data_IF_407154996204
#
_entry.id   IF_407154996204
#
_cell.length_a   1.000
_cell.length_b   1.000
_cell.length_c   1.000
_cell.angle_alpha   90.00
_cell.angle_beta   90.00
_cell.angle_gamma   90.00
#
_symmetry.space_group_name_H-M   'P 1'
#
loop_
_entity.id
_entity.type
_entity.pdbx_description
1 polymer ?
#
# COMPACT_ATOMS: atom_id res chain seq x y z
N UNK A 1 17.24 -2.59 -39.06
CA UNK A 1 16.83 -0.92 -37.65
C UNK A 1 15.48 -1.17 -37.78
N UNK A 2 15.33 -1.95 -36.61
CA UNK A 2 13.93 -2.13 -36.14
C UNK A 2 13.14 -1.29 -34.58
N UNK A 3 13.94 0.22 -34.29
CA UNK A 3 13.90 0.98 -33.22
C UNK A 3 12.88 1.94 -34.06
N UNK A 4 11.59 1.84 -32.59
CA UNK A 4 10.90 3.06 -32.43
C UNK A 4 9.93 2.96 -33.34
N UNK A 5 8.94 1.88 -34.01
CA UNK A 5 7.61 2.07 -35.00
C UNK A 5 6.68 2.24 -33.25
N UNK A 6 7.28 1.51 -32.19
CA UNK A 6 6.24 1.92 -31.15
C UNK A 6 5.80 3.00 -30.64
N UNK A 7 6.87 3.97 -30.77
CA UNK A 7 6.46 5.41 -30.53
C UNK A 7 5.79 5.91 -31.57
N UNK A 8 6.31 5.68 -33.03
CA UNK A 8 5.27 6.20 -34.16
C UNK A 8 3.87 5.86 -33.70
N UNK A 9 3.38 4.53 -33.42
CA UNK A 9 2.09 4.06 -32.95
C UNK A 9 1.36 5.46 -32.04
N UNK A 10 1.98 5.58 -31.02
CA UNK A 10 1.89 6.31 -29.73
C UNK A 10 1.86 7.55 -30.22
N UNK A 11 2.68 8.65 -31.27
CA UNK A 11 2.22 9.61 -31.78
C UNK A 11 1.54 9.63 -33.14
N UNK A 12 1.19 8.90 -33.95
CA UNK A 12 -0.18 8.63 -34.18
C UNK A 12 -1.64 8.44 -33.80
N UNK A 13 -1.75 7.87 -32.48
CA UNK A 13 -2.88 7.77 -32.06
C UNK A 13 -3.28 9.07 -30.73
N UNK A 14 -1.96 9.90 -30.70
CA UNK A 14 -2.02 11.39 -30.32
C UNK A 14 -2.34 12.19 -31.11
N UNK A 15 -1.79 12.18 -32.21
CA UNK A 15 -2.24 13.16 -33.71
C UNK A 15 -3.77 12.62 -33.74
N UNK A 16 -4.13 11.84 -33.98
CA UNK A 16 -5.55 11.08 -34.28
C UNK A 16 -6.52 11.69 -32.95
N UNK A 17 -6.05 12.00 -31.88
CA UNK A 17 -6.80 12.60 -30.97
C UNK A 17 -6.73 13.92 -30.66
N UNK A 18 -5.37 14.28 -31.36
CA UNK A 18 -5.65 16.17 -31.58
C UNK A 18 -6.34 16.63 -32.87
N UNK A 19 -7.37 15.69 -33.23
CA UNK A 19 -7.38 16.21 -34.89
C UNK A 19 -8.55 16.72 -34.92
N UNK A 20 -9.03 16.87 -33.73
CA UNK A 20 -10.90 17.31 -33.58
C UNK A 20 -11.07 18.74 -33.07
N UNK A 21 -10.04 19.36 -32.83
CA UNK A 21 -10.08 20.23 -31.97
C UNK A 21 -9.22 21.55 -32.77
N UNK A 22 -8.31 21.57 -33.56
CA UNK A 22 -7.64 22.49 -34.28
C UNK A 22 -8.27 23.10 -35.55
N UNK A 23 -9.41 23.72 -35.71
CA UNK A 23 -10.17 24.28 -36.72
C UNK A 23 -9.79 25.92 -36.67
N UNK A 24 -8.43 26.62 -37.48
CA UNK A 24 -8.69 28.12 -37.34
C UNK A 24 -7.85 28.82 -36.11
N UNK A 25 -6.89 28.88 -36.32
CA UNK A 25 -5.63 30.19 -36.42
C UNK A 25 -4.40 29.96 -35.85
N UNK A 26 -3.19 29.27 -36.64
CA UNK A 26 -1.85 30.03 -36.30
C UNK A 26 -0.90 29.62 -37.78
N UNK A 27 -0.07 30.11 -38.52
CA UNK A 27 0.76 29.29 -39.52
C UNK A 27 1.52 28.25 -39.46
N UNK A 28 1.27 27.46 -39.60
CA UNK A 28 2.30 25.86 -39.66
C UNK A 28 3.83 27.05 -39.48
N UNK A 29 4.98 26.78 -39.13
CA UNK A 29 5.99 26.44 -38.93
C UNK A 29 6.59 25.78 -40.18
N UNK A 30 6.81 25.42 -41.26
CA UNK A 30 7.58 24.97 -42.47
C UNK A 30 8.75 24.59 -41.67
N UNK A 31 9.30 23.57 -41.85
CA UNK A 31 10.70 22.62 -41.92
C UNK A 31 11.05 21.96 -40.82
N UNK A 32 11.05 21.25 -40.04
CA UNK A 32 11.66 20.11 -39.76
C UNK A 32 12.30 18.95 -40.18
N UNK A 33 12.14 19.04 -41.42
CA UNK A 33 12.72 17.60 -42.09
C UNK A 33 14.27 17.69 -41.93
N UNK A 34 14.82 18.48 -41.68
CA UNK A 34 16.58 19.09 -41.51
C UNK A 34 17.44 19.41 -40.41
N UNK A 35 17.29 18.65 -39.49
CA UNK A 35 17.78 18.55 -38.58
C UNK A 35 18.21 17.73 -37.80
N UNK A 36 18.92 16.66 -37.86
CA UNK A 36 19.59 14.97 -37.69
C UNK A 36 19.76 14.55 -36.61
N UNK A 37 18.98 15.05 -35.31
CA UNK A 37 18.38 14.55 -33.80
C UNK A 37 17.24 15.04 -33.21
N UNK A 38 16.34 14.18 -33.85
CA UNK A 38 15.08 14.26 -33.22
C UNK A 38 15.19 13.03 -32.25
N UNK A 39 15.03 13.93 -30.64
CA UNK A 39 14.69 13.21 -29.17
C UNK A 39 13.65 12.70 -29.09
N UNK A 40 12.82 12.09 -29.00
CA UNK A 40 11.51 11.57 -28.81
C UNK A 40 11.05 11.69 -27.63
N UNK A 41 12.03 11.36 -26.61
CA UNK A 41 11.68 12.04 -25.12
C UNK A 41 12.12 12.87 -24.69
N UNK A 42 12.63 13.97 -24.97
CA UNK A 42 12.41 14.90 -25.27
C UNK A 42 11.32 15.88 -25.37
N UNK A 43 11.19 15.67 -27.06
CA UNK A 43 9.59 15.89 -27.45
C UNK A 43 8.34 15.99 -26.67
N UNK A 44 8.23 13.96 -26.11
CA UNK A 44 6.94 14.10 -25.23
C UNK A 44 6.97 14.15 -24.24
N UNK A 45 8.29 14.81 -22.94
CA UNK A 45 8.08 15.53 -21.92
C UNK A 45 7.82 16.78 -22.37
N UNK A 46 8.03 17.97 -23.18
CA UNK A 46 8.08 19.18 -23.40
C UNK A 46 6.64 19.08 -23.54
N UNK A 47 5.93 18.64 -24.86
CA UNK A 47 4.85 18.83 -25.44
C UNK A 47 3.46 17.91 -24.87
N UNK A 48 3.75 16.68 -24.80
CA UNK A 48 2.86 15.92 -23.83
C UNK A 48 2.34 16.37 -22.72
N UNK A 49 3.10 16.14 -21.75
CA UNK A 49 2.98 16.51 -20.37
C UNK A 49 2.76 18.13 -20.14
N UNK A 50 3.31 19.19 -21.04
CA UNK A 50 2.43 20.68 -20.63
C UNK A 50 1.39 20.95 -21.29
N UNK A 51 1.27 20.29 -22.68
CA UNK A 51 0.16 20.73 -23.53
C UNK A 51 -1.22 19.64 -23.34
N UNK A 52 -1.21 18.69 -22.96
CA UNK A 52 -2.35 18.17 -22.72
C UNK A 52 -2.91 17.71 -21.08
N UNK A 53 -4.47 18.25 -21.80
CA UNK A 53 -5.23 17.80 -20.50
C UNK A 53 -5.63 16.55 -19.66
N UNK A 54 -5.58 16.15 -18.59
CA UNK A 54 -5.75 14.85 -17.94
C UNK A 54 -7.00 14.08 -18.34
N UNK A 55 -7.99 14.71 -18.98
CA UNK A 55 -9.00 14.28 -19.47
C UNK A 55 -8.32 13.26 -21.15
N UNK A 56 -7.37 13.91 -21.88
CA UNK A 56 -7.11 13.46 -23.24
C UNK A 56 -6.22 11.75 -22.24
N UNK A 57 -5.57 12.52 -22.14
CA UNK A 57 -4.30 11.09 -21.11
C UNK A 57 -5.32 9.81 -21.00
N UNK A 58 -6.46 10.47 -19.83
CA UNK A 58 -7.56 9.26 -19.90
C UNK A 58 -7.95 8.48 -20.93
N UNK A 59 -8.72 9.15 -22.12
CA UNK A 59 -9.19 8.56 -23.23
C UNK A 59 -7.97 7.89 -24.03
N UNK A 60 -6.98 7.83 -24.03
CA UNK A 60 -5.98 7.37 -24.85
C UNK A 60 -5.54 6.12 -23.87
N UNK A 61 -5.30 6.17 -22.75
CA UNK A 61 -5.13 4.79 -21.67
C UNK A 61 -6.45 4.04 -22.09
N UNK A 62 -7.40 4.63 -22.11
CA UNK A 62 -8.62 3.34 -22.44
C UNK A 62 -8.08 3.13 -23.94
N UNK A 63 -8.23 3.85 -24.86
CA UNK A 63 -8.25 2.74 -26.41
C UNK A 63 -7.11 2.29 -26.61
N UNK A 64 -5.46 2.66 -25.91
CA UNK A 64 -4.79 1.59 -26.02
C UNK A 64 -4.85 0.15 -25.03
N UNK A 65 -5.91 0.19 -23.94
CA UNK A 65 -6.34 -0.83 -23.67
C UNK A 65 -7.54 -1.58 -24.10
N UNK A 66 -8.09 -1.18 -24.85
CA UNK A 66 -8.90 -1.78 -25.64
C UNK A 66 -8.15 -2.58 -27.04
N UNK A 67 -7.22 -2.22 -27.84
CA UNK A 67 -6.34 -2.78 -28.46
C UNK A 67 -5.80 -3.81 -28.53
N UNK A 68 -5.80 -4.69 -27.40
CA UNK A 68 -5.21 -5.47 -27.16
C UNK A 68 -5.25 -6.74 -28.09
N UNK A 69 -4.00 -6.97 -28.54
CA UNK A 69 -3.79 -8.58 -29.39
C UNK A 69 -2.58 -8.64 -29.49
N UNK A 70 -1.98 -9.99 -28.84
CA UNK A 70 -1.03 -10.86 -28.37
C UNK A 70 0.32 -10.25 -28.68
N UNK A 71 1.08 -10.74 -26.95
CA UNK A 71 2.02 -11.44 -27.00
C UNK A 71 3.41 -10.96 -26.92
N UNK A 72 3.74 -10.22 -25.83
CA UNK A 72 5.10 -10.06 -25.53
C UNK A 72 5.17 -8.50 -25.17
N UNK A 73 4.30 -7.75 -25.46
CA UNK A 73 4.12 -5.82 -25.44
C UNK A 73 3.44 -5.00 -24.29
N UNK A 74 3.16 -5.81 -23.09
CA UNK A 74 1.91 -5.26 -22.29
C UNK A 74 2.47 -4.33 -21.07
N UNK A 75 3.83 -5.14 -20.44
CA UNK A 75 4.12 -4.79 -19.48
C UNK A 75 4.83 -3.42 -18.89
N UNK A 76 5.93 -3.12 -19.85
CA UNK A 76 6.43 -1.70 -19.87
C UNK A 76 5.83 -0.74 -20.08
N UNK A 77 4.84 -0.76 -20.76
CA UNK A 77 3.78 0.41 -21.33
C UNK A 77 3.32 0.66 -20.20
N UNK A 78 2.28 -0.84 -19.19
CA UNK A 78 1.55 -0.38 -18.23
C UNK A 78 2.75 -0.12 -16.83
N UNK A 79 3.75 -0.12 -16.79
CA UNK A 79 4.45 0.04 -15.97
C UNK A 79 4.71 1.85 -16.30
N UNK A 80 5.07 2.27 -17.13
CA UNK A 80 5.28 3.33 -17.95
C UNK A 80 4.27 4.40 -17.74
N UNK A 81 3.17 4.21 -17.88
CA UNK A 81 1.90 4.29 -18.10
C UNK A 81 1.57 4.97 -16.02
N UNK A 82 1.45 3.66 -15.42
CA UNK A 82 1.96 4.02 -14.15
C UNK A 82 2.40 4.96 -13.48
N UNK A 83 3.57 4.95 -13.69
CA UNK A 83 5.21 5.90 -13.30
C UNK A 83 4.44 7.22 -13.31
N UNK A 84 4.19 8.27 -14.64
CA UNK A 84 3.87 8.82 -14.87
C UNK A 84 2.33 9.66 -14.50
N UNK A 85 1.32 8.89 -13.95
CA UNK A 85 0.31 9.11 -13.36
C UNK A 85 0.89 9.16 -12.09
N UNK A 86 1.49 7.85 -11.54
CA UNK A 86 1.52 8.39 -10.21
C UNK A 86 2.42 9.33 -9.80
N UNK A 87 3.80 10.02 -10.73
CA UNK A 87 4.44 11.48 -10.67
C UNK A 87 3.21 12.07 -10.75
N UNK A 88 2.84 12.38 -11.52
CA UNK A 88 1.59 13.49 -11.63
C UNK A 88 0.73 13.81 -10.41
N UNK A 89 0.66 13.09 -9.72
CA UNK A 89 -0.52 13.05 -8.78
C UNK A 89 0.74 12.98 -7.43
N UNK A 90 1.66 12.44 -6.84
CA UNK A 90 2.73 12.96 -6.08
C UNK A 90 2.30 14.14 -5.84
N UNK A 91 3.23 15.23 -7.26
CA UNK A 91 3.42 16.30 -7.66
C UNK A 91 2.19 17.44 -6.96
N UNK A 92 0.44 16.88 -7.33
CA UNK A 92 -0.17 17.71 -6.73
C UNK A 92 -0.68 17.70 -5.40
N UNK A 93 -0.08 16.57 -4.93
CA UNK A 93 -0.01 16.04 -3.13
C UNK A 93 0.77 16.97 -2.28
N UNK A 94 1.83 17.10 -3.10
CA UNK A 94 2.74 17.72 -2.30
C UNK A 94 2.02 19.42 -2.74
N UNK A 95 1.29 19.65 -3.32
CA UNK A 95 1.05 20.87 -3.95
C UNK A 95 -0.08 21.28 -3.30
N UNK A 96 -1.00 20.65 -2.67
CA UNK A 96 -2.13 20.23 -1.80
C UNK A 96 -1.54 20.69 0.18
N UNK A 97 -0.60 20.35 -0.11
CA UNK A 97 0.01 20.04 1.15
C UNK A 97 0.92 21.48 1.64
N UNK A 98 0.84 21.89 0.77
CA UNK A 98 1.85 23.19 0.93
C UNK A 98 1.07 24.22 0.81
N UNK A 99 -0.20 24.09 0.18
CA UNK A 99 -1.73 25.17 0.07
C UNK A 99 -2.08 24.71 1.61
N UNK A 100 -2.33 23.86 2.11
CA UNK A 100 -2.74 23.63 3.79
C UNK A 100 -1.70 24.20 4.74
N UNK A 101 -0.55 23.73 4.26
CA UNK A 101 0.44 24.25 5.66
C UNK A 101 0.64 25.83 5.53
N UNK A 102 0.53 26.84 4.58
CA UNK A 102 0.07 28.02 4.09
C UNK A 102 -0.73 29.02 4.79
N UNK A 103 -2.20 27.87 4.64
CA UNK A 103 -3.66 28.05 4.86
C UNK A 103 -3.26 28.44 6.67
N UNK A 104 -2.56 26.77 7.50
CA UNK A 104 -2.40 26.90 8.96
C UNK A 104 -1.58 27.73 9.15
N UNK A 105 -0.52 28.50 8.38
CA UNK A 105 0.52 29.61 9.14
C UNK A 105 -0.87 30.78 8.81
N UNK A 106 -1.61 31.30 7.85
CA UNK A 106 -2.10 31.99 8.36
C UNK A 106 -3.17 32.52 9.07
N UNK A 107 -4.20 31.15 9.74
CA UNK A 107 -5.19 30.47 10.67
C UNK A 107 -3.71 31.00 11.67
N UNK A 108 -2.95 30.84 12.05
CA UNK A 108 -2.04 31.07 13.62
C UNK A 108 -1.85 32.23 13.41
N UNK A 109 -1.44 33.04 12.63
CA UNK A 109 -1.78 34.46 12.55
C UNK A 109 -3.15 35.11 13.00
N UNK A 110 -3.84 34.99 12.06
CA UNK A 110 -4.83 35.47 12.45
C UNK A 110 -5.74 35.04 13.68
N UNK A 111 -5.00 33.58 14.70
CA UNK A 111 -5.37 33.85 15.89
C UNK A 111 -4.64 34.39 16.92
N UNK A 112 -3.14 34.33 17.13
CA UNK A 112 -2.32 34.67 17.78
C UNK A 112 -2.67 36.63 17.48
N UNK A 113 -3.31 36.82 16.04
CA UNK A 113 -3.56 38.48 16.50
C UNK A 113 -5.28 38.37 17.24
N UNK A 114 -5.48 37.60 17.66
CA UNK A 114 -7.04 37.73 18.29
C UNK A 114 -6.46 37.44 19.33
N UNK A 115 -5.70 36.89 19.86
CA UNK A 115 -4.97 35.87 21.10
C UNK A 115 -4.50 37.45 21.70
N UNK A 116 -3.79 38.35 20.91
CA UNK A 116 -3.35 39.25 21.19
C UNK A 116 -3.93 40.43 21.56
N UNK A 117 -5.10 40.03 20.84
CA UNK A 117 -6.34 41.68 21.26
C UNK A 117 -6.94 41.80 21.97
N UNK A 118 -7.45 39.98 23.09
CA UNK A 118 -7.90 39.54 24.00
C UNK A 118 -7.40 40.07 25.38
N UNK A 119 -5.96 39.72 24.90
CA UNK A 119 -5.12 40.08 26.32
C UNK A 119 -4.49 41.60 26.25
N UNK A 120 -4.41 41.89 25.70
CA UNK A 120 -4.89 43.86 25.19
C UNK A 120 -5.89 44.09 25.96
N UNK A 121 -7.49 43.53 25.98
CA UNK A 121 -8.49 43.78 26.72
C UNK A 121 -8.20 43.82 28.12
N UNK A 122 -7.60 42.01 28.24
CA UNK A 122 -7.41 41.92 30.00
C UNK A 122 -6.44 42.76 30.49
N UNK A 123 -5.18 43.68 30.10
CA UNK A 123 -4.73 44.47 30.68
C UNK A 123 -5.75 45.88 30.63
N UNK A 124 -6.34 46.04 30.49
CA UNK A 124 -7.20 47.05 31.33
C UNK A 124 -7.92 47.40 32.08
N UNK A 125 -8.28 46.45 32.78
CA UNK A 125 -8.83 45.92 33.76
C UNK A 125 -7.78 45.36 35.57
N UNK A 126 -6.56 45.68 35.00
CA UNK A 126 -5.88 44.68 36.83
C UNK A 126 -5.06 46.15 36.71
N UNK A 127 -5.39 47.18 37.49
CA UNK A 127 -4.46 48.10 38.00
C UNK A 127 -3.83 47.18 39.28
N UNK A 128 -2.28 47.59 39.55
CA UNK A 128 -1.73 48.03 40.39
C UNK A 128 -0.82 47.00 41.13
N UNK A 129 0.58 46.66 41.47
CA UNK A 129 1.76 46.73 41.89
C UNK A 129 2.35 44.95 41.47
N UNK A 130 3.84 45.22 41.69
CA UNK A 130 5.10 45.96 42.07
C UNK A 130 6.37 45.51 41.84
N UNK A 131 6.97 46.02 40.58
CA UNK A 131 8.29 45.64 41.16
C UNK A 131 9.21 44.41 41.85
N UNK A 132 10.51 44.03 40.60
CA UNK A 132 11.77 43.49 41.34
C UNK A 132 12.29 42.48 40.56
N UNK A 133 13.50 43.39 39.53
CA UNK A 133 14.78 42.84 38.91
C UNK A 133 15.24 41.09 39.38
N UNK A 134 15.90 40.37 38.32
CA UNK A 134 16.63 39.53 38.38
C UNK A 134 17.14 38.55 36.96
N UNK A 135 18.53 38.68 36.16
CA UNK A 135 19.19 38.31 35.32
C UNK A 135 19.54 37.23 35.68
N UNK A 136 19.61 36.14 34.34
CA UNK A 136 20.58 35.22 33.75
C UNK A 136 20.31 34.25 32.76
N UNK A 137 20.86 34.13 31.27
CA UNK A 137 20.74 33.73 30.37
C UNK A 137 22.09 32.55 30.59
N UNK A 138 22.36 31.36 29.96
CA UNK A 138 22.56 30.94 29.09
C UNK A 138 22.25 30.38 27.86
N UNK A 139 22.68 30.25 26.28
CA UNK A 139 22.69 29.95 25.24
C UNK A 139 22.84 28.45 25.11
N UNK A 140 22.01 27.62 24.34
CA UNK A 140 21.81 26.18 23.88
C UNK A 140 21.51 26.40 22.36
N UNK A 141 22.48 25.66 21.81
CA UNK A 141 22.49 25.46 20.53
C UNK A 141 21.30 23.93 19.93
N UNK A 142 20.29 24.56 19.12
CA UNK A 142 19.04 23.71 18.63
C UNK A 142 19.69 22.27 17.96
N UNK A 143 19.68 21.05 18.82
CA UNK A 143 19.74 19.84 18.53
C UNK A 143 18.16 19.41 17.69
N UNK A 144 18.63 19.79 16.38
CA UNK A 144 17.16 19.05 15.47
C UNK A 144 16.82 17.64 16.22
N UNK A 145 15.76 17.64 16.98
CA UNK A 145 14.37 16.93 17.09
C UNK A 145 13.71 16.47 16.21
N UNK A 146 13.78 15.65 15.86
CA UNK A 146 13.05 14.58 15.03
C UNK A 146 11.64 14.60 15.52
N UNK A 147 10.55 14.50 14.72
CA UNK A 147 9.59 14.21 15.62
C UNK A 147 9.29 12.97 15.44
N UNK A 148 8.81 12.48 16.44
CA UNK A 148 8.47 11.54 17.11
C UNK A 148 7.24 11.30 16.88
N UNK A 149 6.24 10.80 15.80
CA UNK A 149 4.91 10.73 16.33
C UNK A 149 4.70 9.21 17.05
N UNK A 150 5.09 9.45 18.25
CA UNK A 150 3.89 9.11 19.10
C UNK A 150 2.96 9.11 19.21
N UNK A 151 2.15 8.26 18.41
CA UNK A 151 0.52 8.32 18.10
C UNK A 151 0.31 8.41 19.47
N UNK A 152 -0.63 9.83 19.83
CA UNK A 152 -1.35 9.97 20.94
C UNK A 152 -2.65 8.60 20.35
N UNK A 153 -2.30 7.89 21.52
CA UNK A 153 -3.09 6.74 21.91
C UNK A 153 -4.87 7.25 22.06
N UNK A 154 -4.94 8.11 21.49
CA UNK A 154 -6.74 8.38 21.10
C UNK A 154 -7.09 6.80 21.39
N UNK A 155 -7.52 6.46 22.44
CA UNK A 155 -7.91 4.71 22.15
C UNK A 155 -9.27 5.17 21.73
N UNK A 156 -9.55 4.43 20.69
CA UNK A 156 -10.87 3.94 20.11
C UNK A 156 -11.49 4.88 20.68
N UNK A 157 -12.47 6.48 19.77
CA UNK A 157 -13.24 6.51 20.86
C UNK A 157 -14.97 5.89 20.41
N UNK A 158 -15.88 6.16 21.48
CA UNK A 158 -17.01 5.46 21.08
C UNK A 158 -17.64 6.02 19.90
N UNK A 159 -17.54 6.95 19.32
CA UNK A 159 -17.59 7.42 17.42
C UNK A 159 -17.48 6.72 16.52
N UNK A 160 -16.67 5.48 16.88
CA UNK A 160 -16.11 4.63 15.84
C UNK A 160 -16.60 3.04 15.92
N UNK A 161 -17.66 3.02 16.49
CA UNK A 161 -18.44 1.77 16.57
C UNK A 161 -19.45 1.46 15.43
N UNK A 162 -19.70 2.61 14.54
CA UNK A 162 -20.83 2.62 13.73
C UNK A 162 -19.95 2.29 12.25
N UNK A 163 -18.73 2.13 12.62
CA UNK A 163 -17.91 1.78 11.00
C UNK A 163 -17.89 0.83 10.44
N UNK A 164 -18.13 -0.32 11.02
CA UNK A 164 -18.29 -1.99 10.71
C UNK A 164 -17.26 -2.12 9.62
N UNK A 165 -15.96 -2.14 9.64
CA UNK A 165 -15.05 -1.80 9.24
C UNK A 165 -14.65 -3.45 8.50
N UNK A 166 -14.17 -3.19 7.40
CA UNK A 166 -13.86 -4.95 6.58
C UNK A 166 -12.23 -4.67 6.61
N UNK A 167 -11.33 -5.78 7.16
CA UNK A 167 -10.18 -5.58 7.20
C UNK A 167 -9.43 -6.91 6.82
N UNK A 168 -8.55 -7.02 6.10
CA UNK A 168 -7.61 -8.11 4.99
C UNK A 168 -6.25 -8.29 5.61
N UNK A 169 -5.94 -9.18 6.31
CA UNK A 169 -4.51 -10.03 6.23
C UNK A 169 -3.89 -10.74 5.22
N UNK A 170 -3.05 -10.58 4.76
CA UNK A 170 -2.14 -11.80 3.84
C UNK A 170 -1.18 -12.78 4.54
N UNK A 171 -1.16 -13.76 4.35
CA UNK A 171 0.17 -14.66 5.12
C UNK A 171 0.27 -15.66 4.06
N UNK A 172 1.09 -15.72 3.19
CA UNK A 172 0.86 -16.74 2.11
C UNK A 172 1.40 -18.35 2.63
N UNK A 173 2.92 -18.01 2.60
CA UNK A 173 3.74 -19.54 3.40
C UNK A 173 3.10 -19.92 4.24
N UNK A 174 3.69 -21.19 4.61
CA UNK A 174 3.37 -21.78 5.75
C UNK A 174 2.03 -22.66 5.76
N UNK A 175 1.74 -23.38 6.68
CA UNK A 175 0.48 -24.07 7.25
C UNK A 175 -0.70 -22.95 7.47
N UNK A 176 -1.37 -22.66 7.29
CA UNK A 176 -2.10 -21.31 8.18
C UNK A 176 -3.42 -22.35 8.38
N UNK A 177 -3.59 -22.34 9.59
CA UNK A 177 -4.85 -23.21 10.60
C UNK A 177 -5.31 -22.53 11.77
N UNK A 178 -6.84 -22.20 11.89
CA UNK A 178 -7.61 -21.77 13.10
C UNK A 178 -6.90 -22.76 14.38
N UNK A 179 -7.15 -23.73 14.26
CA UNK A 179 -6.87 -24.82 15.29
C UNK A 179 -5.69 -25.77 15.47
N UNK A 180 -5.19 -26.07 16.17
CA UNK A 180 -4.09 -27.63 16.13
C UNK A 180 -2.87 -26.94 15.63
N UNK A 181 -2.72 -25.76 14.97
CA UNK A 181 -1.27 -25.64 14.37
C UNK A 181 -0.59 -26.30 14.46
N UNK A 182 0.49 -26.74 13.45
CA UNK A 182 1.43 -27.62 12.85
C UNK A 182 2.47 -26.79 13.13
N UNK A 183 2.71 -25.53 14.41
CA UNK A 183 4.02 -25.17 14.69
C UNK A 183 5.47 -25.75 14.83
N UNK A 184 6.14 -25.37 14.06
CA UNK A 184 7.87 -26.19 14.20
C UNK A 184 7.61 -27.25 12.92
N UNK A 185 6.80 -27.30 12.61
CA UNK A 185 7.04 -28.51 11.27
C UNK A 185 8.14 -28.56 10.48
N UNK A 186 8.11 -26.76 10.23
CA UNK A 186 8.85 -26.58 8.88
C UNK A 186 9.57 -25.19 9.47
N UNK A 187 10.12 -24.61 8.88
CA UNK A 187 10.66 -22.90 8.69
C UNK A 187 9.75 -22.19 8.49
N UNK A 188 8.52 -22.65 7.90
CA UNK A 188 7.42 -21.82 6.99
C UNK A 188 5.89 -21.89 7.97
N UNK A 189 6.20 -22.60 8.90
CA UNK A 189 5.19 -22.78 9.52
C UNK A 189 5.27 -22.51 10.93
N UNK A 190 5.86 -21.25 11.98
CA UNK A 190 6.32 -20.75 12.82
C UNK A 190 5.69 -19.80 13.75
N UNK A 191 6.13 -18.59 14.50
CA UNK A 191 5.86 -17.75 14.91
C UNK A 191 4.56 -16.80 14.17
N UNK A 192 5.00 -16.65 12.80
CA UNK A 192 4.14 -15.70 11.71
C UNK A 192 2.71 -16.22 12.23
N UNK A 193 2.89 -17.53 11.71
CA UNK A 193 1.21 -18.34 11.68
C UNK A 193 0.50 -18.07 12.80
N UNK A 194 1.73 -18.60 14.08
CA UNK A 194 0.48 -17.92 15.18
C UNK A 194 0.17 -16.85 15.11
N UNK A 195 1.16 -15.59 15.15
CA UNK A 195 1.12 -14.39 15.19
C UNK A 195 -0.29 -14.19 14.04
N UNK A 196 -0.50 -13.93 12.88
CA UNK A 196 -1.71 -13.63 12.51
C UNK A 196 -2.96 -14.50 12.08
N UNK A 197 -2.82 -15.35 12.89
CA UNK A 197 -4.45 -15.96 13.30
C UNK A 197 -4.32 -15.42 14.50
N UNK A 198 -3.87 -15.34 15.65
CA UNK A 198 -4.42 -14.19 16.78
C UNK A 198 -4.58 -13.37 16.59
N UNK A 199 -3.79 -12.31 15.69
CA UNK A 199 -4.41 -10.92 15.31
C UNK A 199 -5.52 -11.07 14.71
N UNK A 200 -5.89 -12.06 14.00
CA UNK A 200 -7.27 -11.82 13.27
C UNK A 200 -8.36 -11.80 14.21
N UNK A 201 -8.11 -12.98 15.32
CA UNK A 201 -8.85 -13.32 16.13
C UNK A 201 -9.05 -12.00 17.26
N UNK A 202 -8.16 -10.99 17.66
CA UNK A 202 -8.20 -9.60 18.41
C UNK A 202 -9.34 -9.11 17.56
N UNK A 203 -8.68 -8.82 16.23
CA UNK A 203 -9.07 -7.58 15.53
C UNK A 203 -10.40 -7.88 15.45
N UNK A 204 -11.45 -9.20 15.27
CA UNK A 204 -12.51 -9.29 14.66
C UNK A 204 -13.29 -9.50 16.33
N UNK A 205 -13.11 -9.11 17.63
CA UNK A 205 -13.64 -8.63 19.02
C UNK A 205 -13.30 -7.42 19.15
N UNK A 206 -12.91 -6.29 18.02
CA UNK A 206 -12.22 -5.00 17.99
C UNK A 206 -14.11 -3.94 17.94
N UNK A 207 -14.15 -3.39 18.99
CA UNK A 207 -15.56 -2.48 18.88
C UNK A 207 -15.41 -2.09 17.13
N UNK A 208 -16.14 -2.14 16.32
CA UNK A 208 -16.54 -1.43 14.80
C UNK A 208 -15.86 -2.10 13.73
N UNK A 209 -15.06 -3.38 13.87
CA UNK A 209 -14.75 -3.99 13.34
C UNK A 209 -15.84 -5.59 12.74
N UNK A 210 -15.92 -5.53 11.62
CA UNK A 210 -17.26 -6.40 11.00
C UNK A 210 -16.64 -7.36 10.51
N UNK A 211 -15.63 -7.54 9.94
CA UNK A 211 -15.45 -8.62 8.89
C UNK A 211 -13.70 -8.37 8.84
N UNK A 212 -12.95 -9.77 9.48
CA UNK A 212 -11.80 -9.88 8.97
C UNK A 212 -11.30 -11.02 7.83
N UNK A 213 -10.54 -10.88 6.87
CA UNK A 213 -10.21 -12.09 6.13
C UNK A 213 -8.23 -11.90 6.01
N UNK A 214 -8.10 -13.31 6.85
CA UNK A 214 -6.61 -13.84 6.30
C UNK A 214 -6.64 -14.67 5.05
N UNK A 215 -6.27 -13.88 4.01
CA UNK A 215 -5.45 -14.65 2.60
C UNK A 215 -4.48 -15.23 2.87
N UNK A 216 -4.57 -16.72 2.42
CA UNK A 216 -3.36 -17.40 2.59
C UNK A 216 -3.33 -18.80 1.37
N UNK A 217 -2.48 -19.42 0.97
CA UNK A 217 -2.84 -20.21 0.22
C UNK A 217 -3.67 -21.65 0.70
N UNK A 218 -4.41 -22.08 -0.56
CA UNK A 218 -5.03 -23.15 -0.69
C UNK A 218 -4.02 -24.35 -0.95
N UNK A 219 -3.63 -25.36 -0.17
CA UNK A 219 -3.03 -26.79 -0.53
C UNK A 219 -3.39 -27.92 0.02
N UNK A 220 -3.82 -29.17 -0.97
CA UNK A 220 -4.28 -30.28 -1.49
C UNK A 220 -3.48 -31.00 -1.63
N UNK A 221 -2.27 -31.06 -0.55
CA UNK A 221 -1.40 -32.01 -0.87
C UNK A 221 -1.68 -33.37 0.02
N UNK A 222 -1.46 -34.82 -0.58
CA UNK A 222 -1.74 -35.78 0.75
C UNK A 222 -0.90 -36.16 1.63
N UNK A 223 0.34 -34.94 1.78
CA UNK A 223 1.43 -34.73 2.89
C UNK A 223 1.17 -34.25 3.67
N UNK A 224 -0.09 -33.46 3.72
CA UNK A 224 -0.50 -32.33 5.04
C UNK A 224 -2.16 -32.91 4.81
N UNK A 225 -2.48 -32.33 6.01
CA UNK A 225 -4.09 -32.11 6.54
C UNK A 225 -4.82 -31.82 5.56
N UNK A 226 -5.89 -32.34 5.19
CA UNK A 226 -6.83 -31.74 4.18
C UNK A 226 -7.94 -30.79 4.62
N UNK A 227 -7.80 -30.62 5.54
CA UNK A 227 -8.11 -29.02 6.34
C UNK A 227 -7.95 -27.40 5.47
N UNK A 228 -6.50 -27.97 5.08
CA UNK A 228 -5.74 -26.57 4.66
C UNK A 228 -6.41 -27.15 2.66
N UNK A 229 -6.84 -28.03 2.34
CA UNK A 229 -7.90 -27.86 1.13
C UNK A 229 -8.92 -26.86 0.71
N UNK A 230 -9.53 -26.97 2.64
CA UNK A 230 -10.86 -26.25 2.52
C UNK A 230 -10.83 -24.85 2.31
N UNK A 231 -11.13 -24.27 1.66
CA UNK A 231 -11.30 -22.69 0.90
C UNK A 231 -12.12 -21.52 2.01
N UNK A 232 -12.57 -21.74 3.13
CA UNK A 232 -12.48 -20.73 3.95
C UNK A 232 -12.74 -21.78 5.72
N UNK A 233 -12.18 -20.66 6.42
CA UNK A 233 -12.40 -21.49 7.93
C UNK A 233 -12.59 -20.47 8.79
N UNK A 234 -13.83 -20.59 9.70
CA UNK A 234 -14.37 -19.71 10.35
C UNK A 234 -13.27 -19.56 11.69
N UNK A 235 -12.69 -18.73 12.49
CA UNK A 235 -11.72 -18.39 13.32
C UNK A 235 -12.57 -17.85 14.72
N UNK A 236 -13.90 -17.00 14.64
CA UNK A 236 -14.09 -16.89 15.84
C UNK A 236 -15.32 -15.93 14.99
N UNK A 237 -16.53 -16.20 15.40
CA UNK A 237 -18.19 -15.32 15.30
C UNK A 237 -17.60 -13.86 15.93
N UNK A 238 -18.44 -13.12 15.31
CA UNK A 238 -18.70 -11.74 16.28
C UNK A 238 -18.73 -11.61 17.58
N UNK A 239 -19.06 -10.64 18.31
CA UNK A 239 -19.13 -10.95 19.87
C UNK A 239 -20.39 -11.46 19.91
N UNK A 240 -20.42 -12.32 21.01
CA UNK A 240 -21.57 -13.20 21.47
C UNK A 240 -22.63 -12.26 22.26
N UNK A 241 -21.98 -10.92 22.51
CA UNK A 241 -22.49 -10.48 23.85
C UNK A 241 -23.47 -9.08 22.99
N UNK A 242 -23.77 -8.89 21.93
CA UNK A 242 -24.31 -7.71 20.93
C UNK A 242 -25.80 -8.08 20.91
N UNK A 243 -27.44 -7.28 21.23
CA UNK A 243 -28.27 -7.92 20.78
C UNK A 243 -28.78 -7.62 19.35
N UNK A 244 -28.70 -7.59 18.97
CA UNK A 244 -29.53 -7.97 17.16
C UNK A 244 -28.49 -6.55 16.23
N UNK A 245 -27.66 -7.13 15.26
CA UNK A 245 -27.55 -6.24 13.95
C UNK A 245 -26.74 -7.13 13.10
N UNK A 246 -25.91 -8.13 13.69
CA UNK A 246 -24.28 -8.87 13.33
C UNK A 246 -24.90 -9.67 12.09
N UNK A 247 -24.59 -9.80 11.09
CA UNK A 247 -24.82 -10.69 9.72
C UNK A 247 -24.13 -11.45 9.62
N UNK A 248 -24.37 -12.63 8.96
CA UNK A 248 -23.87 -13.60 9.13
C UNK A 248 -22.52 -13.87 8.65
N UNK A 249 -21.78 -12.39 7.63
CA UNK A 249 -20.67 -12.65 7.47
C UNK A 249 -19.38 -11.55 8.57
N UNK A 250 -20.50 -11.51 9.77
CA UNK A 250 -18.88 -11.09 10.91
C UNK A 250 -18.49 -11.96 11.71
N UNK A 251 -16.84 -11.50 12.14
CA UNK A 251 -16.31 -12.23 12.24
C UNK A 251 -14.25 -12.09 11.54
N UNK A 252 -13.72 -13.13 12.05
CA UNK A 252 -12.39 -13.79 11.31
C UNK A 252 -12.75 -15.10 10.72
N UNK A 253 -12.08 -14.73 9.43
CA UNK A 253 -12.24 -16.13 8.92
C UNK A 253 -10.71 -15.96 8.20
N UNK A 254 -10.19 -17.69 7.51
CA UNK A 254 -9.03 -17.79 7.00
C UNK A 254 -9.84 -18.08 5.54
N UNK A 255 -9.28 -17.37 3.84
CA UNK A 255 -9.63 -17.46 3.11
C UNK A 255 -8.50 -18.02 2.58
N UNK A 256 -8.69 -19.04 2.17
CA UNK A 256 -7.32 -20.20 1.14
C UNK A 256 -7.71 -19.80 -0.12
N UNK A 257 -6.75 -19.06 -0.80
CA UNK A 257 -6.87 -18.69 -2.02
C UNK A 257 -6.05 -20.12 -3.28
N UNK A 258 -6.47 -20.55 -4.11
CA UNK A 258 -5.63 -21.35 -5.05
C UNK A 258 -4.72 -20.49 -5.76
N UNK A 259 -3.46 -20.71 -5.49
CA UNK A 259 -2.51 -20.27 -6.63
C UNK A 259 -0.83 -21.69 -6.33
N UNK A 260 -0.77 -21.51 -7.29
CA UNK A 260 0.26 -22.70 -8.12
C UNK A 260 -0.25 -24.26 -8.26
N UNK A 261 0.79 -25.18 -7.98
CA UNK A 261 0.30 -26.30 -8.20
C UNK A 261 -0.35 -26.55 -6.84
N UNK A 262 -1.61 -27.15 -6.93
CA UNK A 262 -2.34 -27.24 -5.46
C UNK A 262 -2.33 -28.68 -4.62
N UNK A 263 -1.55 -29.57 -5.49
CA UNK A 263 -1.51 -31.03 -4.75
C UNK A 263 -0.42 -31.32 -4.52
N UNK A 264 0.74 -29.99 -4.15
CA UNK A 264 1.91 -30.04 -3.60
C UNK A 264 2.24 -28.90 -2.72
N UNK A 265 2.89 -29.29 -1.26
CA UNK A 265 2.94 -28.13 -0.15
C UNK A 265 4.48 -27.42 -0.90
N UNK A 266 4.56 -25.95 -0.98
CA UNK A 266 5.54 -24.91 -1.18
C UNK A 266 6.70 -24.24 -0.70
N UNK A 267 7.70 -24.44 -0.03
CA UNK A 267 8.03 -23.26 0.53
C UNK A 267 8.27 -21.77 0.73
N UNK A 268 8.23 -20.76 1.08
CA UNK A 268 8.05 -19.74 1.02
C UNK A 268 9.23 -19.65 -0.22
N UNK A 269 10.46 -19.94 -0.46
CA UNK A 269 11.40 -19.50 -1.54
C UNK A 269 10.86 -19.79 -2.90
N UNK A 270 9.55 -20.79 -3.22
CA UNK A 270 9.47 -21.40 -4.30
C UNK A 270 7.92 -20.93 -4.61
N UNK A 271 7.30 -20.05 -4.20
CA UNK A 271 5.72 -19.16 -4.21
C UNK A 271 6.01 -17.68 -5.32
N UNK A 272 7.44 -17.48 -5.38
CA UNK A 272 7.37 -16.29 -6.02
C UNK A 272 7.06 -16.22 -7.61
N UNK A 273 6.99 -16.98 -8.53
CA UNK A 273 6.18 -17.31 -9.74
C UNK A 273 4.68 -17.12 -9.71
N UNK A 274 3.72 -17.21 -8.65
CA UNK A 274 2.55 -17.55 -8.13
C UNK A 274 2.19 -16.32 -7.60
N UNK A 275 2.78 -15.30 -7.30
CA UNK A 275 2.46 -14.29 -6.39
C UNK A 275 1.03 -13.18 -7.12
N UNK A 276 1.25 -13.49 -8.34
CA UNK A 276 0.39 -12.59 -9.35
C UNK A 276 -0.77 -13.35 -9.86
N UNK A 277 -0.64 -14.61 -9.50
CA UNK A 277 -2.03 -15.71 -10.17
C UNK A 277 -2.61 -15.74 -8.22
N UNK A 278 -2.31 -15.64 -7.14
CA UNK A 278 -2.76 -15.12 -6.13
C UNK A 278 -3.25 -13.67 -5.79
N UNK A 279 -2.84 -12.57 -6.49
CA UNK A 279 -3.34 -11.74 -6.27
C UNK A 279 -4.64 -11.59 -6.84
N UNK A 280 -4.76 -12.15 -8.55
CA UNK A 280 -5.66 -12.26 -8.97
C UNK A 280 -7.22 -12.46 -8.32
N UNK A 281 -6.39 -13.94 -7.64
CA UNK A 281 -7.91 -14.78 -6.81
C UNK A 281 -8.30 -13.88 -5.47
N UNK A 282 -7.37 -12.90 -4.90
CA UNK A 282 -7.59 -12.67 -3.71
C UNK A 282 -8.17 -10.95 -3.93
N UNK A 283 -8.11 -10.29 -5.37
CA UNK A 283 -8.78 -9.37 -5.94
C UNK A 283 -10.30 -9.92 -6.29
N UNK A 284 -10.39 -11.15 -6.90
CA UNK A 284 -11.79 -11.41 -7.24
C UNK A 284 -12.60 -12.07 -6.03
N UNK A 285 -12.17 -12.70 -4.91
CA UNK A 285 -12.47 -12.40 -3.27
C UNK A 285 -12.97 -11.54 -2.69
N UNK A 286 -12.10 -10.34 -2.60
CA UNK A 286 -12.37 -8.83 -2.02
C UNK A 286 -13.55 -8.56 -3.05
N UNK A 287 -14.00 -8.55 -4.24
CA UNK A 287 -14.64 -7.30 -5.14
C UNK A 287 -16.15 -8.73 -4.88
N UNK A 288 -16.20 -9.99 -4.34
CA UNK A 288 -17.42 -10.47 -4.22
C UNK A 288 -17.80 -9.97 -2.51
N UNK A 289 -16.65 -10.11 -1.71
CA UNK A 289 -16.97 -9.78 -0.62
C UNK A 289 -17.26 -8.74 -0.26
N UNK A 290 -16.84 -7.32 -1.09
CA UNK A 290 -17.19 -6.30 -0.84
C UNK A 290 -18.79 -5.28 -1.51
N UNK A 291 -19.43 -6.31 -2.47
CA UNK A 291 -20.46 -6.47 -2.79
C UNK A 291 -21.41 -7.35 -1.79
N UNK A 292 -21.06 -8.49 -1.31
CA UNK A 292 -21.66 -8.84 0.06
C UNK A 292 -22.13 -8.20 1.00
N UNK A 293 -21.38 -7.00 1.61
CA UNK A 293 -20.85 -6.55 2.35
C UNK A 293 -21.26 -5.27 2.31
N UNK A 294 -21.54 -4.84 0.59
CA UNK A 294 -22.52 -4.00 0.81
C UNK A 294 -24.13 -3.97 0.79
N UNK A 295 -24.19 -5.31 1.17
CA UNK A 295 -25.75 -5.61 1.08
C UNK A 295 -26.01 -5.74 2.28
N UNK A 296 -24.96 -5.76 3.05
CA UNK A 296 -25.66 -6.49 4.61
C UNK A 296 -25.23 -5.28 5.92
N UNK A 297 -24.07 -4.29 5.25
CA UNK A 297 -23.40 -3.34 6.26
C UNK A 297 -23.85 -1.82 5.43
N UNK A 298 -23.67 -2.52 3.79
CA UNK A 298 -23.17 -1.10 3.24
C UNK A 298 -24.44 -0.05 2.58
N UNK A 299 -25.45 -0.55 3.35
CA UNK A 299 -26.69 -0.11 2.16
C UNK A 299 -26.70 0.06 1.00
N UNK A 300 -26.28 -1.00 0.42
CA UNK A 300 -26.36 -1.50 -0.91
C UNK A 300 -25.33 -0.57 -1.62
N UNK A 301 -24.25 -0.02 -0.89
CA UNK A 301 -22.95 0.08 -1.65
C UNK A 301 -21.78 -0.71 -1.35
N UNK A 302 -20.96 -1.13 -2.19
CA UNK A 302 -20.02 -1.51 -2.24
C UNK A 302 -19.07 -1.23 -0.72
N UNK A 303 -18.51 -2.22 0.31
CA UNK A 303 -17.96 -2.38 1.22
C UNK A 303 -16.44 -2.68 0.87
N UNK A 304 -15.40 -1.50 0.84
CA UNK A 304 -14.42 -1.90 0.35
C UNK A 304 -13.31 -1.74 1.80
N UNK A 305 -11.96 -2.92 2.22
CA UNK A 305 -11.75 -3.29 2.68
C UNK A 305 -10.58 -1.96 2.79
N UNK A 306 -10.67 -1.88 4.59
CA UNK A 306 -10.69 -0.14 4.81
C UNK A 306 -8.81 -0.58 5.14
N UNK A 307 -8.26 -1.57 5.31
CA UNK A 307 -6.59 -1.93 5.46
C UNK A 307 -6.33 -3.17 5.03
N UNK A 308 -5.50 -3.18 4.20
CA UNK A 308 -4.35 -4.73 3.48
C UNK A 308 -3.41 -4.70 4.07
N UNK A 309 -3.14 -5.73 5.45
CA UNK A 309 -1.84 -6.03 6.33
C UNK A 309 -1.14 -7.23 5.41
N UNK A 310 0.17 -6.85 4.76
CA UNK A 310 0.94 -8.04 4.35
C UNK A 310 1.98 -8.09 5.46
N UNK A 311 1.74 -9.72 5.38
CA UNK A 311 2.91 -10.35 6.97
C UNK A 311 3.79 -11.20 5.68
N UNK A 312 5.08 -10.61 6.30
CA UNK A 312 6.45 -10.94 5.37
C UNK A 312 6.26 -10.69 3.71
N UNK A 313 7.63 -10.98 3.35
CA UNK A 313 7.93 -10.62 1.74
C UNK A 313 6.96 -10.58 0.61
N UNK A 314 6.77 -11.93 0.70
CA UNK A 314 5.62 -12.89 -0.41
C UNK A 314 4.59 -11.79 -0.37
N UNK A 315 3.78 -11.86 0.92
CA UNK A 315 2.45 -11.24 0.91
C UNK A 315 2.36 -9.63 1.14
N UNK A 316 4.10 -9.14 1.57
CA UNK A 316 3.95 -7.80 1.65
C UNK A 316 4.11 -6.85 -0.24
N UNK A 317 4.95 -8.19 -1.14
CA UNK A 317 4.35 -8.14 -2.58
C UNK A 317 3.04 -8.09 -2.87
N UNK A 318 2.67 -9.37 -2.30
CA UNK A 318 0.92 -9.03 -2.98
C UNK A 318 0.07 -7.59 -2.11
N UNK A 319 0.33 -7.58 -0.98
CA UNK A 319 -0.36 -6.58 -0.76
C UNK A 319 -0.06 -5.42 -1.37
N UNK A 320 1.08 -4.66 -1.32
CA UNK A 320 1.65 -3.66 -2.55
C UNK A 320 0.64 -3.82 -3.71
N UNK A 321 0.67 -4.65 -4.31
CA UNK A 321 -0.18 -4.60 -6.33
C UNK A 321 -1.89 -4.87 -5.55
N UNK A 322 -2.48 -5.65 -4.65
CA UNK A 322 -3.86 -5.14 -4.11
C UNK A 322 -3.90 -3.94 -3.50
N UNK A 323 -3.28 -3.30 -2.53
CA UNK A 323 -3.62 -1.87 -2.34
C UNK A 323 -3.57 -0.98 -3.78
N UNK A 324 -2.88 -1.09 -4.43
CA UNK A 324 -2.37 -0.20 -5.29
C UNK A 324 -3.58 -0.22 -6.41
N UNK A 325 -4.02 -1.51 -6.53
CA UNK A 325 -5.51 -2.17 -7.99
C UNK A 325 -6.47 -1.26 -7.07
N UNK A 326 -6.85 -1.24 -5.85
CA UNK A 326 -7.90 -1.19 -4.83
C UNK A 326 -8.00 0.54 -4.88
N UNK A 327 -6.92 1.36 -4.58
CA UNK A 327 -6.58 2.28 -3.71
C UNK A 327 -7.52 2.12 -2.36
N UNK A 328 -6.98 1.02 -1.77
CA UNK A 328 -6.46 0.99 -0.11
C UNK A 328 -5.45 1.30 0.51
N UNK A 329 -5.37 2.02 1.60
CA UNK A 329 -4.20 1.79 2.74
C UNK A 329 -3.62 0.37 2.98
N UNK A 330 -2.04 0.36 3.33
CA UNK A 330 -1.59 -1.20 2.71
C UNK A 330 -0.73 -0.80 3.86
N UNK A 331 -0.41 -1.73 5.08
CA UNK A 331 0.02 -1.74 6.30
C UNK A 331 1.34 -3.29 6.00
N UNK A 332 2.35 -3.10 6.47
CA UNK A 332 2.83 -3.84 6.23
C UNK A 332 3.85 -4.31 7.75
N UNK A 333 3.72 -5.21 8.37
CA UNK A 333 4.56 -6.24 9.34
C UNK A 333 6.06 -7.65 8.88
N UNK A 334 7.15 -7.29 8.57
CA UNK A 334 8.25 -8.29 7.80
C UNK A 334 8.53 -9.11 8.67
N UNK A 335 8.48 -9.24 9.99
CA UNK A 335 8.62 -10.21 10.52
C UNK A 335 10.20 -10.79 10.47
N UNK A 336 11.12 -11.27 9.43
CA UNK A 336 12.33 -10.92 9.27
C UNK A 336 12.61 -10.13 7.89
N UNK A 337 13.50 -9.44 7.85
CA UNK A 337 13.99 -8.71 6.52
C UNK A 337 15.10 -9.42 6.01
N UNK A 338 14.81 -9.63 4.62
CA UNK A 338 16.39 -10.47 4.11
C UNK A 338 17.75 -9.50 3.77
N UNK A 339 17.52 -8.25 4.10
CA UNK A 339 18.85 -7.87 3.97
C UNK A 339 19.53 -8.06 5.21
N UNK A 340 18.94 -8.32 6.50
CA UNK A 340 19.98 -8.91 7.54
C UNK A 340 20.28 -10.31 7.35
N UNK A 341 18.85 -11.47 6.74
CA UNK A 341 19.16 -12.48 6.49
C UNK A 341 20.65 -12.78 5.89
N UNK A 342 20.66 -11.75 4.52
CA UNK A 342 21.97 -12.14 4.04
C UNK A 342 23.18 -11.76 4.29
N UNK A 343 23.14 -10.55 5.41
CA UNK A 343 24.50 -9.96 5.83
C UNK A 343 24.83 -11.26 6.81
N UNK A 344 23.60 -12.09 7.65
CA UNK A 344 24.12 -12.94 8.52
C UNK A 344 24.86 -14.25 7.90
N UNK A 345 24.14 -14.13 6.43
CA UNK A 345 24.69 -15.70 6.00
C UNK A 345 25.46 -15.09 5.15
N UNK A 346 26.52 -14.05 4.65
CA UNK A 346 27.78 -13.86 4.11
C UNK A 346 28.55 -13.97 5.62
N UNK A 347 28.10 -13.01 6.52
CA UNK A 347 29.23 -13.70 8.11
C UNK A 347 29.70 -14.63 8.30
N UNK A 348 28.54 -15.81 7.96
CA UNK A 348 29.40 -17.33 8.30
C UNK A 348 29.83 -18.09 7.49
N UNK A 349 30.37 -17.24 6.20
CA UNK A 349 31.45 -17.38 5.26
C UNK A 349 31.16 -19.03 4.49
N UNK A 350 30.18 -19.76 4.93
CA UNK A 350 29.53 -21.19 4.66
C UNK A 350 29.39 -21.24 3.29
N UNK A 351 28.69 -20.28 2.22
CA UNK A 351 28.01 -20.03 1.23
C UNK A 351 28.30 -18.80 0.17
N UNK A 352 28.58 -19.15 -0.99
CA UNK A 352 28.69 -17.86 -1.54
C UNK A 352 27.62 -17.04 -1.73
N UNK A 353 27.64 -16.00 -2.40
CA UNK A 353 26.27 -14.88 -2.61
C UNK A 353 25.67 -15.86 -3.91
N UNK A 354 25.86 -16.23 -4.36
CA UNK A 354 25.56 -16.54 -5.60
C UNK A 354 24.33 -17.85 -5.31
N UNK A 355 25.25 -18.87 -4.23
CA UNK A 355 24.62 -19.89 -3.23
C UNK A 355 23.56 -19.79 -2.54
N UNK A 356 23.92 -18.46 -1.98
CA UNK A 356 22.83 -18.60 -1.16
C UNK A 356 21.02 -17.54 -1.66
N UNK A 357 21.87 -16.76 -3.15
CA UNK A 357 20.59 -16.03 -3.86
C UNK A 357 19.91 -17.42 -4.18
N UNK A 358 20.41 -18.88 -4.91
CA UNK A 358 19.97 -19.89 -5.35
C UNK A 358 19.30 -20.25 -4.91
N UNK A 359 19.42 -20.85 -3.58
CA UNK A 359 18.64 -21.33 -2.44
C UNK A 359 17.79 -20.18 -1.58
N UNK A 360 17.97 -18.79 -1.36
CA UNK A 360 16.88 -18.34 -0.42
C UNK A 360 16.03 -17.45 -1.37
N UNK A 361 16.42 -17.19 -2.37
CA UNK A 361 16.02 -16.18 -3.54
C UNK A 361 15.91 -14.82 -2.85
N UNK A 362 17.08 -14.75 -2.67
CA UNK A 362 17.29 -13.63 -1.32
C UNK A 362 17.15 -12.08 -2.00
N UNK A 363 17.61 -12.26 -3.74
CA UNK A 363 17.57 -10.77 -3.93
C UNK A 363 15.83 -10.61 -4.60
N UNK A 364 15.18 -11.72 -4.83
CA UNK A 364 13.90 -11.52 -5.16
C UNK A 364 13.25 -10.90 -3.63
N UNK A 365 13.93 -11.41 -2.81
CA UNK A 365 12.85 -11.51 -1.11
C UNK A 365 13.48 -9.78 -1.18
N UNK A 366 14.75 -9.55 -1.36
CA UNK A 366 14.64 -7.89 -0.38
C UNK A 366 13.93 -6.91 -1.53
N UNK A 367 13.96 -7.55 -3.15
CA UNK A 367 13.16 -6.48 -3.88
C UNK A 367 11.74 -6.52 -3.68
N UNK A 368 11.32 -7.71 -3.30
CA UNK A 368 9.76 -7.78 -2.87
C UNK A 368 10.10 -6.81 -1.27
N UNK A 369 10.64 -6.81 -0.91
CA UNK A 369 10.16 -6.22 0.56
C UNK A 369 10.88 -4.12 0.67
N UNK A 370 11.37 -4.37 -0.23
CA UNK A 370 11.57 -2.55 -0.47
C UNK A 370 10.48 -2.16 -1.21
N UNK A 371 9.95 -3.09 -2.25
CA UNK A 371 8.68 -2.29 -3.08
C UNK A 371 7.47 -2.20 -2.01
N UNK A 372 7.34 -3.24 -1.10
CA UNK A 372 6.51 -3.32 0.28
C UNK A 372 6.43 -2.12 1.43
N UNK A 373 7.80 -1.72 1.31
CA UNK A 373 8.13 -1.13 2.33
C UNK A 373 7.84 0.63 1.98
N UNK A 374 8.41 0.83 0.18
CA UNK A 374 7.88 2.33 -0.40
C UNK A 374 5.95 1.91 -0.63
N UNK A 375 5.31 1.27 -0.40
CA UNK A 375 3.82 1.47 -0.77
C UNK A 375 3.35 1.06 0.45
N UNK A 376 3.95 1.13 1.94
CA UNK A 376 3.24 0.84 3.13
C UNK A 376 3.24 1.86 4.06
N UNK A 377 1.50 2.65 3.99
CA UNK A 377 1.63 3.51 4.68
C UNK A 377 1.91 3.74 5.86
N UNK A 378 2.07 2.56 6.65
CA UNK A 378 2.57 1.53 8.31
C UNK A 378 3.56 0.37 8.46
N UNK A 379 4.35 0.97 8.87
CA UNK A 379 5.33 -0.33 9.22
C UNK A 379 5.19 -0.90 11.00
N UNK A 380 4.77 -1.97 10.80
CA UNK A 380 4.90 -2.41 12.24
C UNK A 380 6.10 -3.54 12.30
N UNK A 381 6.63 -3.04 13.77
CA UNK A 381 7.66 -3.54 14.06
C UNK A 381 7.57 -4.03 15.08
N UNK A 382 7.89 -5.53 15.80
CA UNK A 382 7.99 -6.09 16.94
C UNK A 382 9.02 -5.55 18.17
N UNK A 383 10.26 -5.02 17.74
CA UNK A 383 11.12 -4.14 18.65
C UNK A 383 11.92 -2.49 17.84
N UNK A 384 12.18 -2.24 19.00
CA UNK A 384 12.76 -0.96 18.61
C UNK A 384 14.16 -1.02 17.76
N UNK A 385 14.43 -2.64 17.78
CA UNK A 385 16.10 -2.95 17.06
C UNK A 385 15.65 -2.97 15.44
N UNK A 386 14.47 -3.22 15.16
CA UNK A 386 14.20 -3.42 13.57
C UNK A 386 14.14 -2.16 13.06
N UNK A 387 13.25 -1.52 13.72
CA UNK A 387 13.30 0.59 13.59
C UNK A 387 14.88 0.94 13.13
N UNK A 388 15.73 0.91 13.70
CA UNK A 388 16.91 1.66 14.00
C UNK A 388 17.94 0.92 13.17
N UNK A 389 18.25 -0.63 12.57
CA UNK A 389 19.18 -1.21 11.92
C UNK A 389 18.92 -2.17 10.69
N UNK A 390 17.58 -2.00 10.78
CA UNK A 390 16.58 -3.10 9.64
C UNK A 390 15.88 -2.35 8.69
N UNK A 391 15.63 -1.23 9.17
CA UNK A 391 14.44 -0.38 7.80
C UNK A 391 15.65 0.66 7.46
N UNK A 392 15.37 0.58 6.31
CA UNK A 392 15.97 1.40 4.99
C UNK A 392 16.22 2.66 5.39
#
# INVERSE_FOLDING_TARGET
>A
MAGNEWINGYLEAILDSGSSAIEEQKPVPENLRDRGNFNPTKYFVEEVVTGVDESDLYRTWIKVVATRNTRERGSRLENMCWRIWHLTRMKKQLEIEEHQRLANRRWEREQGRRDATEDMSEDLSEGEKGDGLGEMLPSDTPRKKFQRNISNLEVWSDDKKEKKLYIVLISLHGLVRGENMELGRDSDTGGQVKYVVELSRALARMPGVYRVDLFTRQVSSPEVDWSYGEPAEMLTAGPEDGDGDLGESSGAYIIRIPFGPRDQYLSKELLWPYIQEFVGGALAHILNMSKVLGEQIGKGQPVWPYVIHGHYADAGDSAALLSGALNVPMVLTGHSLGRNKLEQLLKQGRQSKEDINSTYKIMTRIEAEELSLDAAEVVITSTKQEIFKDLP
#
